data_IF_147522054652
#
_entry.id   IF_147522054652
#
_cell.length_a   1.000
_cell.length_b   1.000
_cell.length_c   1.000
_cell.angle_alpha   90.00
_cell.angle_beta   90.00
_cell.angle_gamma   90.00
#
_symmetry.space_group_name_H-M   'P 1'
#
loop_
_entity.id
_entity.type
_entity.pdbx_description
1 polymer ?
#
# COMPACT_ATOMS: atom_id res chain seq x y z
N UNK A 1 7.56 -13.23 -60.48
CA UNK A 1 6.81 -13.08 -61.80
C UNK A 1 6.62 -14.00 -61.93
N UNK A 2 5.34 -14.40 -62.91
CA UNK A 2 4.75 -15.57 -63.56
C UNK A 2 5.13 -16.83 -63.35
N UNK A 3 4.32 -18.12 -63.13
CA UNK A 3 3.07 -18.44 -63.60
C UNK A 3 2.56 -19.77 -63.13
N UNK A 4 1.01 -19.58 -62.82
CA UNK A 4 0.12 -21.30 -62.26
C UNK A 4 0.08 -21.67 -64.09
N UNK A 5 -0.10 -22.63 -63.47
CA UNK A 5 -0.99 -23.98 -64.72
C UNK A 5 -0.54 -25.22 -64.64
N UNK A 6 -0.93 -26.32 -64.55
CA UNK A 6 -2.49 -26.94 -64.62
C UNK A 6 -2.01 -28.26 -63.99
N UNK A 7 -3.12 -29.52 -63.18
CA UNK A 7 -4.14 -29.93 -63.85
C UNK A 7 -4.88 -30.43 -62.95
N UNK A 8 -6.61 -30.48 -63.16
CA UNK A 8 -7.55 -30.92 -62.47
C UNK A 8 -7.82 -32.26 -63.31
N UNK A 9 -8.00 -33.40 -62.59
CA UNK A 9 -9.17 -34.64 -62.84
C UNK A 9 -9.63 -35.05 -61.61
N UNK A 10 -11.40 -34.84 -61.65
CA UNK A 10 -11.67 -35.92 -60.32
C UNK A 10 -11.60 -37.32 -61.12
N UNK A 11 -12.17 -38.13 -59.74
CA UNK A 11 -12.47 -39.50 -59.78
C UNK A 11 -13.27 -39.28 -58.69
N UNK A 12 -14.36 -40.05 -59.06
CA UNK A 12 -15.78 -40.39 -58.23
C UNK A 12 -15.42 -41.64 -57.08
N UNK A 13 -16.10 -41.80 -56.02
CA UNK A 13 -16.00 -42.05 -54.59
C UNK A 13 -16.01 -44.02 -54.45
N UNK A 14 -14.75 -44.35 -53.11
CA UNK A 14 -15.07 -45.01 -52.83
C UNK A 14 -15.58 -45.41 -51.72
N UNK A 15 -16.00 -46.16 -51.39
CA UNK A 15 -17.02 -46.72 -49.88
C UNK A 15 -16.06 -47.19 -49.10
N UNK A 16 -15.98 -46.55 -48.32
CA UNK A 16 -15.26 -47.78 -46.69
C UNK A 16 -15.48 -46.70 -45.25
N UNK A 17 -16.21 -47.51 -44.90
CA UNK A 17 -16.53 -47.81 -43.20
C UNK A 17 -15.55 -47.36 -42.50
N UNK A 18 -15.49 -45.82 -42.31
CA UNK A 18 -14.42 -45.64 -41.05
C UNK A 18 -15.67 -45.57 -39.38
N UNK A 19 -14.94 -46.79 -38.61
CA UNK A 19 -15.11 -46.85 -37.66
C UNK A 19 -14.73 -45.78 -36.70
N UNK A 20 -15.49 -45.24 -36.09
CA UNK A 20 -15.78 -44.02 -34.89
C UNK A 20 -15.32 -44.63 -33.76
N UNK A 21 -13.90 -44.75 -33.69
CA UNK A 21 -13.10 -44.80 -32.40
C UNK A 21 -13.42 -43.39 -31.70
N UNK A 22 -14.57 -43.21 -30.96
CA UNK A 22 -14.53 -42.21 -30.44
C UNK A 22 -13.27 -42.18 -29.10
N UNK A 23 -12.11 -40.98 -29.82
CA UNK A 23 -11.55 -41.27 -28.57
C UNK A 23 -12.06 -40.42 -27.44
N UNK A 24 -11.78 -40.95 -26.55
CA UNK A 24 -12.11 -40.33 -24.45
C UNK A 24 -10.85 -40.15 -24.88
N UNK A 25 -10.53 -38.89 -25.60
CA UNK A 25 -9.49 -38.17 -25.25
C UNK A 25 -9.56 -37.76 -23.86
N UNK A 26 -8.68 -37.40 -22.79
CA UNK A 26 -8.62 -37.18 -21.34
C UNK A 26 -9.17 -35.56 -21.65
N UNK A 27 -10.54 -35.42 -20.50
CA UNK A 27 -10.74 -33.88 -20.59
C UNK A 27 -9.14 -33.76 -19.64
N UNK A 28 -8.64 -32.51 -20.44
CA UNK A 28 -7.70 -31.93 -19.67
C UNK A 28 -8.32 -31.19 -18.48
N UNK A 29 -8.19 -31.45 -16.94
CA UNK A 29 -8.62 -30.55 -16.07
C UNK A 29 -8.38 -29.32 -16.45
N UNK A 30 -9.11 -28.53 -16.77
CA UNK A 30 -8.55 -26.84 -16.87
C UNK A 30 -7.88 -26.57 -15.66
N UNK A 31 -6.58 -26.30 -15.48
CA UNK A 31 -5.57 -25.86 -14.54
C UNK A 31 -6.74 -24.71 -14.17
N UNK A 32 -7.06 -24.69 -12.77
CA UNK A 32 -7.75 -24.25 -11.86
C UNK A 32 -7.11 -22.51 -12.33
N UNK A 33 -7.95 -21.32 -13.39
CA UNK A 33 -7.01 -20.12 -12.70
C UNK A 33 -6.61 -19.10 -12.19
N UNK A 34 -5.22 -19.55 -12.12
CA UNK A 34 -4.42 -18.72 -11.17
C UNK A 34 -4.51 -16.93 -10.97
N UNK A 35 -5.14 -16.64 -9.79
CA UNK A 35 -5.25 -14.76 -9.71
C UNK A 35 -3.97 -14.79 -8.75
N UNK A 36 -2.70 -13.69 -9.44
CA UNK A 36 -1.45 -14.02 -9.29
C UNK A 36 -1.44 -12.32 -8.38
N UNK A 37 -1.25 -12.28 -7.12
CA UNK A 37 -1.31 -11.29 -5.81
C UNK A 37 0.10 -11.05 -5.95
N UNK A 38 0.90 -9.70 -6.11
CA UNK A 38 2.10 -8.96 -5.82
C UNK A 38 1.98 -8.03 -4.74
N UNK A 39 2.22 -8.40 -3.18
CA UNK A 39 1.81 -7.60 -2.17
C UNK A 39 2.97 -7.57 -0.90
N UNK A 40 2.89 -7.19 0.44
CA UNK A 40 3.42 -7.34 1.40
C UNK A 40 2.46 -8.15 1.77
N UNK A 41 3.08 -8.87 2.94
CA UNK A 41 2.85 -10.23 3.50
C UNK A 41 1.50 -9.56 4.24
N UNK A 42 1.59 -8.89 5.21
CA UNK A 42 0.46 -7.85 6.17
C UNK A 42 -1.03 -8.11 5.20
N UNK A 43 -1.07 -8.13 3.63
CA UNK A 43 -1.95 -7.94 3.20
C UNK A 43 -2.41 -9.41 2.71
N UNK A 44 -1.89 -10.16 2.44
CA UNK A 44 -2.00 -11.45 2.68
C UNK A 44 -3.01 -12.09 4.02
N UNK A 45 -1.97 -11.99 5.07
CA UNK A 45 -2.38 -11.65 6.62
C UNK A 45 -4.06 -11.17 6.76
N UNK A 46 -4.28 -10.01 6.66
CA UNK A 46 -5.33 -8.98 6.78
C UNK A 46 -6.61 -9.74 5.81
N UNK A 47 -6.44 -10.24 4.73
CA UNK A 47 -7.44 -11.36 3.92
C UNK A 47 -7.57 -12.23 3.77
N UNK A 48 -6.66 -13.29 5.14
CA UNK A 48 -6.76 -14.58 5.19
C UNK A 48 -7.07 -15.07 6.01
N UNK A 49 -6.94 -14.40 7.11
CA UNK A 49 -6.75 -14.66 8.63
C UNK A 49 -7.24 -13.39 9.77
N UNK A 50 -7.68 -13.67 10.74
CA UNK A 50 -8.51 -13.18 11.88
C UNK A 50 -9.75 -13.14 11.65
N UNK A 51 -10.80 -12.05 12.84
CA UNK A 51 -11.93 -12.40 12.73
C UNK A 51 -12.82 -12.45 11.58
N UNK A 52 -12.34 -11.80 10.67
CA UNK A 52 -12.86 -11.80 9.48
C UNK A 52 -12.84 -12.75 8.66
N UNK A 53 -12.22 -14.11 9.09
CA UNK A 53 -11.89 -15.04 8.04
C UNK A 53 -10.95 -14.86 6.92
N UNK A 54 -11.51 -15.77 6.20
CA UNK A 54 -10.55 -15.70 4.50
C UNK A 54 -12.03 -15.12 3.81
N UNK A 55 -11.16 -13.77 2.90
CA UNK A 55 -12.36 -12.55 2.19
C UNK A 55 -11.60 -13.39 0.80
N UNK A 56 -10.96 -14.07 0.25
CA UNK A 56 -10.73 -14.30 -1.09
C UNK A 56 -11.46 -16.24 -1.28
N UNK A 57 -12.26 -17.10 0.02
CA UNK A 57 -12.33 -18.26 0.15
C UNK A 57 -13.89 -18.43 -1.15
N UNK A 58 -14.88 -17.18 -0.96
CA UNK A 58 -15.93 -17.78 -1.81
C UNK A 58 -15.65 -17.47 -3.15
N UNK A 59 -14.49 -16.33 -3.27
CA UNK A 59 -14.42 -15.65 -4.85
C UNK A 59 -13.94 -17.22 -5.78
N UNK A 60 -12.46 -18.01 -4.78
CA UNK A 60 -12.33 -19.26 -4.86
C UNK A 60 -13.18 -20.34 -5.57
N UNK A 61 -13.83 -20.19 -4.55
CA UNK A 61 -14.53 -21.56 -4.65
C UNK A 61 -15.74 -21.14 -5.87
N UNK A 62 -16.38 -20.06 -6.19
CA UNK A 62 -17.28 -19.52 -7.05
C UNK A 62 -16.39 -19.68 -8.79
N UNK A 63 -15.21 -19.31 -8.76
CA UNK A 63 -14.96 -19.16 -9.66
C UNK A 63 -13.66 -20.43 -10.30
N UNK A 64 -13.52 -21.28 -9.15
CA UNK A 64 -12.95 -22.57 -9.82
C UNK A 64 -11.15 -21.86 -9.35
N UNK A 65 -11.06 -21.06 -9.00
CA UNK A 65 -9.76 -20.17 -9.02
C UNK A 65 -8.87 -20.30 -8.27
N UNK A 66 -7.13 -20.24 -7.71
CA UNK A 66 -6.58 -19.90 -6.95
C UNK A 66 -6.08 -18.97 -6.82
N UNK A 67 -5.63 -18.13 -5.68
CA UNK A 67 -5.02 -16.67 -5.19
C UNK A 67 -3.40 -17.45 -4.93
N UNK A 68 -2.44 -16.92 -5.72
CA UNK A 68 -1.09 -17.14 -5.05
C UNK A 68 -0.76 -15.29 -5.01
N UNK A 69 -0.21 -15.78 -3.79
CA UNK A 69 0.40 -14.72 -3.26
C UNK A 69 1.79 -14.65 -3.07
N UNK A 70 2.41 -13.49 -3.74
CA UNK A 70 3.82 -13.38 -3.97
C UNK A 70 4.25 -11.88 -3.02
N UNK A 71 4.56 -12.46 -2.06
CA UNK A 71 4.70 -11.55 -1.17
C UNK A 71 6.30 -11.03 -0.66
N UNK A 72 6.63 -9.50 -0.40
CA UNK A 72 7.98 -9.48 -0.42
C UNK A 72 7.81 -7.69 0.44
N UNK A 73 8.74 -7.66 1.21
CA UNK A 73 9.23 -6.17 1.80
C UNK A 73 8.72 -5.18 0.96
N UNK A 74 8.50 -4.26 1.44
CA UNK A 74 7.41 -2.91 1.40
C UNK A 74 8.31 -2.47 0.14
N UNK A 75 9.57 -1.77 0.15
CA UNK A 75 10.23 -1.40 -1.24
C UNK A 75 10.05 -2.31 -2.33
N UNK A 76 10.70 -3.81 -2.10
CA UNK A 76 10.36 -4.72 -3.03
C UNK A 76 9.00 -5.04 -3.86
N UNK A 77 7.91 -4.75 -2.75
CA UNK A 77 7.00 -4.94 -3.67
C UNK A 77 6.47 -3.39 -4.04
N UNK A 78 6.73 -2.33 -4.50
CA UNK A 78 6.19 -1.47 -5.29
C UNK A 78 7.22 -1.60 -6.40
N UNK A 79 8.70 -1.34 -6.07
CA UNK A 79 9.48 -1.63 -7.46
C UNK A 79 8.73 -2.89 -8.20
N UNK A 80 8.41 -4.16 -7.74
CA UNK A 80 8.01 -5.25 -8.70
C UNK A 80 6.95 -4.56 -9.26
N UNK A 81 5.87 -4.31 -8.34
CA UNK A 81 4.53 -3.36 -9.29
C UNK A 81 4.95 -2.71 -10.43
N UNK A 82 5.80 -1.69 -10.58
CA UNK A 82 6.39 -0.89 -11.20
C UNK A 82 6.80 -1.83 -12.54
N UNK A 83 7.85 -2.83 -12.31
CA UNK A 83 8.43 -3.54 -13.13
C UNK A 83 7.42 -4.31 -14.13
N UNK A 84 6.42 -4.97 -13.11
CA UNK A 84 5.25 -5.90 -13.88
C UNK A 84 4.14 -5.21 -14.72
N UNK A 85 3.68 -3.54 -14.72
CA UNK A 85 3.25 -2.82 -15.01
C UNK A 85 3.97 -1.97 -16.26
N UNK A 86 5.23 -1.61 -16.32
CA UNK A 86 6.30 -1.79 -17.29
C UNK A 86 6.33 -3.03 -18.42
N UNK A 87 6.11 -3.92 -18.33
CA UNK A 87 6.31 -4.78 -19.16
C UNK A 87 5.16 -5.14 -20.33
N UNK A 88 5.09 -5.41 -21.54
CA UNK A 88 4.29 -5.94 -22.63
C UNK A 88 3.64 -7.31 -21.96
N UNK A 89 3.82 -7.98 -21.65
CA UNK A 89 3.17 -9.10 -20.64
C UNK A 89 3.74 -9.19 -19.18
N UNK A 90 3.13 -9.30 -18.63
CA UNK A 90 3.59 -9.80 -17.03
C UNK A 90 2.60 -10.86 -16.59
N UNK A 91 2.62 -11.26 -15.36
CA UNK A 91 1.91 -12.41 -14.63
C UNK A 91 1.35 -11.67 -13.61
N UNK A 92 1.72 -10.17 -13.14
CA UNK A 92 0.83 -10.23 -11.85
C UNK A 92 -0.86 -9.47 -12.19
N UNK A 93 -1.85 -10.19 -11.77
CA UNK A 93 -3.21 -9.64 -11.57
C UNK A 93 -3.84 -8.72 -11.32
N UNK A 94 -3.04 -8.69 -9.99
CA UNK A 94 -3.20 -7.24 -8.75
C UNK A 94 -1.46 -7.03 -8.21
N UNK A 95 -1.59 -5.61 -7.96
CA UNK A 95 -0.55 -5.79 -7.47
C UNK A 95 -0.93 -4.24 -6.32
N UNK A 96 -0.53 -4.56 -5.19
CA UNK A 96 -0.56 -3.47 -3.77
C UNK A 96 0.27 -2.55 -3.90
N UNK A 97 0.15 -1.29 -3.87
CA UNK A 97 1.04 -0.22 -4.12
C UNK A 97 0.84 0.56 -3.07
N UNK A 98 1.78 1.62 -2.27
CA UNK A 98 1.28 2.56 -1.18
C UNK A 98 1.27 3.75 -2.16
N UNK A 99 0.15 4.08 -1.37
CA UNK A 99 -0.32 5.82 -1.69
C UNK A 99 0.98 6.57 -2.61
N UNK A 100 2.45 6.84 -1.54
CA UNK A 100 2.99 7.92 -2.17
C UNK A 100 3.47 7.23 -3.51
N UNK A 101 3.47 5.87 -4.24
CA UNK A 101 4.26 5.64 -5.28
C UNK A 101 2.89 5.82 -6.26
N UNK A 102 1.76 6.36 -5.93
CA UNK A 102 0.62 6.46 -6.85
C UNK A 102 0.99 7.86 -7.06
N UNK A 103 1.22 8.19 -8.34
CA UNK A 103 1.36 9.71 -9.26
C UNK A 103 0.78 9.94 -11.06
N UNK A 104 0.19 11.33 -10.94
CA UNK A 104 0.13 10.92 -12.14
C UNK A 104 1.05 10.30 -13.36
N UNK A 105 2.18 10.49 -13.28
CA UNK A 105 3.52 9.60 -13.80
C UNK A 105 3.38 8.08 -14.13
N UNK A 106 2.45 7.69 -13.14
CA UNK A 106 2.48 6.26 -13.04
C UNK A 106 1.26 5.92 -13.68
N UNK A 107 -0.07 6.38 -13.50
CA UNK A 107 -1.49 6.38 -13.67
C UNK A 107 -1.55 5.52 -15.06
N UNK A 108 -1.01 6.04 -16.08
CA UNK A 108 -1.10 5.99 -17.68
C UNK A 108 -0.74 3.66 -17.78
N UNK A 109 0.21 3.13 -15.88
CA UNK A 109 0.77 2.02 -16.36
C UNK A 109 -0.87 0.98 -15.87
N UNK A 110 -1.86 1.39 -15.02
CA UNK A 110 -2.51 0.92 -14.66
C UNK A 110 -4.06 0.97 -15.23
N UNK A 111 -4.82 0.04 -15.01
CA UNK A 111 -5.93 -0.18 -15.81
C UNK A 111 -7.04 1.34 -14.53
N UNK A 112 -7.68 1.85 -16.32
CA UNK A 112 -8.88 2.71 -15.33
C UNK A 112 -10.04 1.83 -14.74
N UNK A 113 -9.87 1.66 -13.43
CA UNK A 113 -11.01 0.50 -12.58
C UNK A 113 -12.46 1.52 -12.41
N UNK A 114 -12.56 2.67 -12.93
CA UNK A 114 -13.48 3.86 -12.87
C UNK A 114 -14.35 2.92 -13.53
N UNK A 115 -14.28 2.49 -14.85
CA UNK A 115 -15.03 1.89 -16.17
C UNK A 115 -15.45 0.93 -15.68
N UNK A 116 -14.52 -0.49 -14.77
CA UNK A 116 -14.87 -1.42 -14.48
C UNK A 116 -15.84 -1.54 -13.19
N UNK A 117 -15.67 -0.26 -12.31
CA UNK A 117 -17.00 -0.18 -10.87
C UNK A 117 -18.26 0.19 -12.05
N UNK A 118 -18.27 0.86 -12.91
CA UNK A 118 -19.04 1.05 -13.48
C UNK A 118 -20.29 0.20 -13.94
N UNK A 119 -19.40 -0.78 -14.42
CA UNK A 119 -20.15 -1.86 -14.80
C UNK A 119 -20.36 -3.19 -14.09
N UNK A 120 -19.60 -3.21 -13.00
CA UNK A 120 -19.92 -4.26 -11.79
C UNK A 120 -19.10 -3.56 -10.74
N UNK A 121 -20.24 -2.91 -9.68
CA UNK A 121 -20.03 -1.92 -8.88
C UNK A 121 -19.22 -2.23 -7.55
N UNK A 122 -18.67 -1.97 -7.08
CA UNK A 122 -17.85 -2.62 -5.51
C UNK A 122 -18.80 -2.10 -4.30
N UNK A 123 -20.00 -2.81 -3.85
CA UNK A 123 -20.75 -2.29 -3.03
C UNK A 123 -19.94 -1.67 -1.75
N UNK A 124 -20.54 -0.35 -1.61
CA UNK A 124 -19.90 0.49 -0.20
C UNK A 124 -18.62 0.72 -0.55
N UNK A 125 -18.30 1.11 -2.07
CA UNK A 125 -17.05 1.78 -2.58
C UNK A 125 -17.36 3.76 -1.90
N UNK A 126 -18.00 3.71 -1.98
CA UNK A 126 -19.10 5.72 -1.89
C UNK A 126 -18.73 5.93 -0.31
N UNK A 127 -18.98 4.57 0.56
CA UNK A 127 -18.53 5.27 2.35
C UNK A 127 -16.58 5.28 2.38
N UNK A 128 -15.88 4.68 1.61
CA UNK A 128 -14.63 5.16 1.56
C UNK A 128 -14.21 6.68 1.40
N UNK A 129 -13.55 7.34 2.73
CA UNK A 129 -13.31 9.10 2.40
C UNK A 129 -12.97 9.28 0.93
N UNK A 130 -13.55 10.42 0.72
CA UNK A 130 -13.55 10.77 -0.53
C UNK A 130 -12.25 11.39 -0.92
N UNK A 131 -11.43 11.80 0.32
CA UNK A 131 -9.74 11.51 -0.21
C UNK A 131 -8.95 10.53 -0.19
N UNK A 132 -9.44 9.14 0.19
CA UNK A 132 -8.85 8.33 -0.03
C UNK A 132 -8.88 7.75 -1.71
N UNK A 133 -10.15 8.03 -2.38
CA UNK A 133 -10.95 8.03 -3.78
C UNK A 133 -9.80 9.03 -4.53
N UNK A 134 -9.90 10.41 -4.17
CA UNK A 134 -9.39 11.16 -4.84
C UNK A 134 -7.74 10.60 -4.78
N UNK A 135 -7.09 10.44 -4.09
CA UNK A 135 -5.80 10.30 -4.01
C UNK A 135 -5.30 9.40 -5.20
N UNK A 136 -6.16 8.03 -5.25
CA UNK A 136 -6.19 7.54 -6.69
C UNK A 136 -6.81 7.62 -7.48
N UNK A 137 -7.34 8.91 -7.95
CA UNK A 137 -8.15 9.17 -8.99
C UNK A 137 -7.38 10.65 -9.86
N UNK A 138 -6.72 9.75 -10.79
CA UNK A 138 -5.42 10.66 -11.63
C UNK A 138 -5.73 10.86 -12.94
N UNK A 139 -5.91 12.42 -13.51
CA UNK A 139 -6.57 12.37 -14.82
C UNK A 139 -8.00 11.95 -15.34
N UNK A 140 -8.70 12.15 -13.86
CA UNK A 140 -10.04 11.46 -14.22
C UNK A 140 -10.34 10.01 -14.11
N UNK A 141 -9.46 9.20 -13.98
CA UNK A 141 -8.92 7.54 -13.75
C UNK A 141 -8.29 6.92 -12.36
N UNK A 142 -9.86 6.41 -12.43
CA UNK A 142 -9.35 5.55 -11.37
C UNK A 142 -8.54 4.23 -10.78
N UNK A 143 -7.52 4.99 -11.28
CA UNK A 143 -5.93 3.64 -10.83
C UNK A 143 -5.57 2.95 -10.13
N UNK A 144 -6.75 3.26 -8.32
CA UNK A 144 -6.05 1.73 -7.91
C UNK A 144 -7.44 2.04 -6.66
N UNK A 145 -7.73 0.57 -6.06
CA UNK A 145 -8.56 0.84 -4.77
C UNK A 145 -8.19 1.47 -3.64
N UNK A 146 -8.68 2.10 -2.77
CA UNK A 146 -8.12 2.18 -1.38
C UNK A 146 -8.51 0.94 -0.95
N UNK A 147 -7.59 -0.09 -0.13
CA UNK A 147 -8.00 -1.54 0.67
C UNK A 147 -7.19 -1.57 1.93
N UNK A 148 -6.44 -0.91 2.33
CA UNK A 148 -6.36 -0.81 3.46
C UNK A 148 -5.22 0.48 4.05
N UNK A 149 -5.89 1.63 4.81
CA UNK A 149 -5.06 2.67 5.26
C UNK A 149 -4.25 2.66 7.18
N UNK A 150 -3.19 3.56 7.15
CA UNK A 150 -3.07 3.40 8.31
C UNK A 150 -3.14 5.19 9.01
N UNK A 151 -4.12 5.09 9.56
CA UNK A 151 -4.12 6.55 9.97
C UNK A 151 -3.24 6.87 11.51
N UNK A 152 -2.55 8.44 11.54
CA UNK A 152 -1.67 8.29 11.99
C UNK A 152 -2.66 9.28 13.24
N UNK A 153 -1.70 8.85 14.60
CA UNK A 153 -2.13 9.57 15.53
C UNK A 153 -1.12 9.80 16.76
N UNK A 154 -1.24 10.80 17.86
CA UNK A 154 -0.31 10.92 19.11
C UNK A 154 -0.80 9.64 20.00
N UNK A 155 0.01 8.58 20.01
CA UNK A 155 0.13 7.77 20.50
C UNK A 155 0.35 7.84 22.03
N UNK A 156 0.38 8.16 23.02
CA UNK A 156 0.79 8.30 24.83
C UNK A 156 0.55 7.34 25.77
N UNK A 157 1.65 6.88 26.51
CA UNK A 157 1.48 6.27 27.48
C UNK A 157 1.02 7.00 28.90
N UNK A 158 0.23 5.87 29.02
CA UNK A 158 -0.77 6.88 29.98
C UNK A 158 -0.20 6.82 32.01
N UNK A 159 1.01 5.68 31.68
CA UNK A 159 1.70 5.45 33.28
C UNK A 159 2.32 6.73 33.24
N UNK A 160 2.86 6.75 32.07
CA UNK A 160 4.38 7.57 32.09
C UNK A 160 3.92 9.37 32.53
N UNK A 161 2.56 9.69 31.72
CA UNK A 161 1.77 10.75 31.85
C UNK A 161 1.48 10.81 33.40
N UNK A 162 1.01 9.82 33.95
CA UNK A 162 0.36 10.11 35.44
C UNK A 162 1.32 9.76 36.68
N UNK A 163 2.77 8.84 36.30
CA UNK A 163 3.75 9.23 36.97
C UNK A 163 4.51 11.07 37.12
N UNK A 164 4.68 11.66 36.21
CA UNK A 164 4.68 12.97 36.26
C UNK A 164 3.87 13.98 36.33
N UNK A 165 2.74 13.79 36.20
CA UNK A 165 1.40 14.36 36.79
C UNK A 165 0.89 15.26 35.38
N UNK A 166 1.39 14.67 34.30
CA UNK A 166 1.53 15.18 32.87
C UNK A 166 -0.11 14.88 32.08
N UNK A 167 -0.85 16.14 31.63
CA UNK A 167 -1.78 15.58 30.86
C UNK A 167 -2.24 15.54 29.48
N UNK A 168 -2.95 14.63 28.98
CA UNK A 168 -2.66 14.20 26.98
C UNK A 168 -3.13 15.57 26.34
N UNK A 169 -1.68 15.85 25.50
CA UNK A 169 -1.67 16.81 25.09
C UNK A 169 -3.01 17.09 23.98
N UNK A 170 -3.22 18.30 23.42
CA UNK A 170 -4.22 18.61 22.64
C UNK A 170 -3.95 19.64 21.42
N UNK A 171 -2.46 19.53 21.73
CA UNK A 171 -1.86 20.82 20.24
C UNK A 171 -0.58 20.35 20.21
N UNK A 172 0.07 20.81 19.29
CA UNK A 172 1.57 20.80 19.03
C UNK A 172 2.36 21.53 20.18
N UNK A 173 2.30 22.45 20.83
CA UNK A 173 2.59 23.43 21.86
C UNK A 173 2.17 22.57 23.53
N UNK A 174 1.15 22.37 23.66
CA UNK A 174 1.38 21.14 24.50
C UNK A 174 1.65 19.54 24.20
N UNK A 175 1.86 19.32 23.08
CA UNK A 175 2.73 18.26 22.77
C UNK A 175 4.37 18.84 22.96
N UNK A 176 5.23 19.66 22.95
CA UNK A 176 6.33 20.07 22.93
C UNK A 176 6.70 19.89 24.92
N UNK A 177 5.34 20.91 25.25
CA UNK A 177 6.15 20.82 27.12
C UNK A 177 5.60 19.76 27.17
N UNK A 178 5.14 18.31 26.89
CA UNK A 178 4.69 17.49 27.48
C UNK A 178 6.04 16.58 27.55
N UNK A 179 6.33 16.90 25.90
CA UNK A 179 7.83 15.81 25.78
C UNK A 179 8.79 16.41 26.63
N UNK A 180 9.25 17.70 27.16
CA UNK A 180 10.16 18.22 27.60
C UNK A 180 9.84 17.72 29.19
N UNK A 181 8.75 17.44 29.66
CA UNK A 181 8.25 17.04 31.14
C UNK A 181 8.53 15.17 31.46
N UNK A 182 8.39 14.41 30.20
CA UNK A 182 8.49 13.36 29.99
C UNK A 182 9.49 12.75 29.93
N UNK A 183 10.62 13.75 29.32
CA UNK A 183 11.97 13.02 29.37
C UNK A 183 12.92 13.53 30.89
N UNK A 184 13.27 12.10 31.34
CA UNK A 184 13.92 12.06 32.28
C UNK A 184 15.01 10.78 32.34
N UNK A 185 15.67 10.67 33.76
CA UNK A 185 16.17 9.84 33.87
C UNK A 185 15.55 8.77 35.69
N UNK A 186 14.95 7.57 35.38
CA UNK A 186 14.47 6.83 36.01
C UNK A 186 15.69 6.48 36.96
N UNK A 187 14.87 6.50 38.67
CA UNK A 187 16.01 5.67 39.54
C UNK A 187 17.05 4.82 39.10
N UNK A 188 16.91 3.97 38.37
CA UNK A 188 17.30 2.70 37.46
C UNK A 188 18.30 2.87 36.61
N UNK A 189 18.29 4.15 36.64
CA UNK A 189 19.36 4.73 35.58
C UNK A 189 19.17 4.93 33.88
N UNK A 190 17.71 4.53 33.63
CA UNK A 190 17.50 4.06 32.57
C UNK A 190 16.55 5.35 32.01
N UNK A 191 17.01 5.90 30.66
CA UNK A 191 16.80 7.16 30.13
C UNK A 191 15.23 7.03 29.31
N UNK A 192 14.04 7.84 29.93
CA UNK A 192 13.02 7.94 29.52
C UNK A 192 13.23 8.92 28.15
N UNK A 193 12.53 8.87 26.81
CA UNK A 193 12.25 10.08 26.23
C UNK A 193 10.70 10.24 26.03
N UNK A 194 10.84 11.83 26.04
CA UNK A 194 9.46 12.18 25.90
C UNK A 194 8.70 12.12 24.70
N UNK A 195 9.47 12.14 23.62
CA UNK A 195 8.87 12.27 22.33
C UNK A 195 9.54 11.35 21.77
N UNK A 196 9.01 10.16 20.81
CA UNK A 196 9.75 9.42 19.93
C UNK A 196 8.85 9.57 18.36
N UNK A 197 9.67 9.82 17.43
CA UNK A 197 9.49 10.36 16.55
C UNK A 197 10.89 8.83 15.05
N UNK A 198 9.87 8.62 13.63
CA UNK A 198 10.90 7.79 12.86
C UNK A 198 10.82 9.05 11.90
N UNK A 199 12.24 8.73 11.46
CA UNK A 199 12.74 9.76 10.08
C UNK A 199 12.98 8.62 9.20
N UNK A 200 13.10 7.03 9.12
CA UNK A 200 13.14 6.43 8.21
C UNK A 200 12.70 6.49 7.42
N UNK A 201 11.30 7.05 7.56
CA UNK A 201 10.17 6.98 6.29
C UNK A 201 9.82 8.70 6.40
N UNK A 202 9.27 9.18 5.24
CA UNK A 202 8.60 10.42 5.34
C UNK A 202 7.77 10.93 5.68
N UNK A 203 6.58 9.81 6.49
CA UNK A 203 5.21 10.08 6.89
C UNK A 203 5.24 10.87 8.15
N UNK A 204 5.72 10.24 9.05
CA UNK A 204 6.30 10.97 10.78
C UNK A 204 6.58 12.31 10.64
N UNK A 205 7.46 12.66 9.94
CA UNK A 205 8.20 13.81 9.71
C UNK A 205 7.11 15.22 8.34
N UNK A 206 5.81 14.64 7.58
CA UNK A 206 4.89 15.24 7.25
C UNK A 206 4.10 15.12 8.25
N UNK A 207 3.47 14.53 9.09
CA UNK A 207 2.97 15.01 9.92
C UNK A 207 3.35 15.87 11.19
N UNK A 208 4.40 15.78 11.33
CA UNK A 208 5.00 16.67 12.27
C UNK A 208 5.05 18.12 11.52
N UNK A 209 5.27 18.31 10.50
CA UNK A 209 5.47 19.79 9.91
C UNK A 209 3.55 19.97 9.33
N UNK A 210 2.67 19.30 9.26
CA UNK A 210 1.21 19.60 9.32
C UNK A 210 0.75 20.02 10.94
N UNK A 211 1.30 19.36 11.85
CA UNK A 211 1.25 19.67 13.13
C UNK A 211 1.60 21.31 13.15
N UNK A 212 2.54 21.70 12.61
CA UNK A 212 2.85 23.22 12.92
C UNK A 212 2.02 24.38 12.13
N UNK A 213 1.07 23.66 11.16
CA UNK A 213 0.08 23.96 9.62
C UNK A 213 1.48 24.12 8.70
N UNK A 214 1.84 23.42 8.38
CA UNK A 214 3.23 23.45 7.61
C UNK A 214 2.70 22.21 6.42
N UNK A 215 3.47 22.01 4.89
CA UNK A 215 2.86 20.78 4.15
C UNK A 215 4.10 20.77 3.70
N UNK A 216 4.23 19.24 2.59
CA UNK A 216 5.51 19.52 1.76
C UNK A 216 5.36 19.49 0.14
N UNK A 217 3.87 19.56 -0.09
CA UNK A 217 3.52 19.28 -1.62
C UNK A 217 1.92 19.56 -1.65
N UNK A 218 1.69 20.30 -2.68
CA UNK A 218 -0.07 20.95 -2.62
C UNK A 218 -0.60 19.93 -3.59
N UNK A 219 -1.92 19.85 -3.80
CA UNK A 219 -2.72 18.66 -4.52
C UNK A 219 -2.51 18.95 -5.99
N UNK A 220 -1.61 20.42 -6.46
CA UNK A 220 -1.22 20.53 -7.49
C UNK A 220 0.32 20.22 -8.16
N UNK A 221 0.68 19.05 -6.85
CA UNK A 221 2.11 19.16 -7.16
C UNK A 221 3.20 20.11 -7.14
N UNK A 222 2.85 21.06 -6.66
CA UNK A 222 3.87 22.32 -6.02
C UNK A 222 4.47 21.85 -4.76
N UNK A 223 6.06 22.06 -4.83
CA UNK A 223 7.07 21.85 -3.50
C UNK A 223 6.50 23.18 -2.40
N UNK A 224 5.97 22.69 -1.52
CA UNK A 224 5.70 23.90 -0.44
C UNK A 224 6.64 23.69 0.98
N UNK A 225 7.52 22.73 0.80
CA UNK A 225 8.31 22.72 2.09
C UNK A 225 9.19 23.80 2.52
N UNK A 226 9.78 25.19 1.98
CA UNK A 226 10.02 25.89 2.56
C UNK A 226 9.06 26.92 3.07
N UNK A 227 7.71 27.18 3.37
CA UNK A 227 6.84 27.61 4.24
C UNK A 227 6.90 28.25 5.63
N UNK A 228 6.99 29.43 5.67
CA UNK A 228 7.37 29.50 7.42
C UNK A 228 7.20 28.33 8.44
N UNK A 229 5.74 27.66 8.39
CA UNK A 229 5.69 26.86 9.29
C UNK A 229 6.31 25.39 9.29
N UNK A 230 6.55 25.04 8.34
CA UNK A 230 7.50 23.85 7.73
C UNK A 230 8.82 24.38 8.21
N UNK A 231 9.10 25.47 8.02
CA UNK A 231 10.77 25.59 8.49
C UNK A 231 10.74 25.98 10.14
N UNK A 232 9.64 26.46 10.89
CA UNK A 232 9.59 26.13 12.29
C UNK A 232 9.19 24.92 12.66
N UNK A 233 8.74 24.17 11.93
CA UNK A 233 8.93 22.65 12.60
C UNK A 233 9.82 21.87 12.60
N UNK A 234 10.42 22.13 11.37
CA UNK A 234 11.94 21.39 11.43
C UNK A 234 13.14 22.08 12.63
N UNK A 235 12.68 23.29 12.84
CA UNK A 235 13.61 24.03 13.70
C UNK A 235 13.56 23.41 15.46
N UNK A 236 12.29 23.05 14.92
CA UNK A 236 11.62 22.73 16.79
C UNK A 236 12.30 20.82 16.84
N UNK A 237 12.00 20.14 16.03
CA UNK A 237 12.46 18.92 15.80
C UNK A 237 14.26 18.76 16.12
N UNK A 238 14.78 20.14 15.29
CA UNK A 238 16.23 20.25 15.54
C UNK A 238 16.48 20.67 17.35
N UNK A 239 15.55 21.24 17.97
CA UNK A 239 15.66 21.45 19.54
C UNK A 239 15.58 20.77 19.67
N UNK A 240 14.37 19.97 19.52
CA UNK A 240 14.40 18.69 20.36
C UNK A 240 15.68 17.99 20.53
N UNK A 241 15.74 17.19 19.49
CA UNK A 241 17.05 16.55 19.57
C UNK A 241 18.64 17.21 19.83
N UNK A 242 18.83 18.63 19.92
CA UNK A 242 19.95 18.94 21.15
C UNK A 242 19.82 19.26 22.09
N UNK A 243 18.71 19.00 22.99
CA UNK A 243 18.16 18.90 23.99
C UNK A 243 17.96 16.99 24.75
N UNK A 244 18.31 16.34 23.60
CA UNK A 244 17.85 15.19 24.32
C UNK A 244 16.79 14.72 24.77
N UNK A 245 16.12 15.07 23.67
CA UNK A 245 13.87 14.91 24.43
C UNK A 245 14.11 13.46 23.56
N UNK A 246 14.77 13.57 22.21
CA UNK A 246 14.39 12.61 21.02
C UNK A 246 16.00 11.60 21.14
N UNK A 247 15.12 10.20 20.86
CA UNK A 247 16.60 9.30 20.88
C UNK A 247 17.63 9.62 19.85
N UNK A 248 18.66 9.26 20.74
CA UNK A 248 20.01 9.56 19.79
C UNK A 248 19.94 9.14 18.48
N UNK A 249 19.30 7.62 17.95
CA UNK A 249 19.12 7.24 16.51
C UNK A 249 17.96 7.38 16.10
N UNK A 250 17.44 8.82 16.06
CA UNK A 250 15.74 8.84 15.60
C UNK A 250 15.82 9.15 13.94
N UNK A 251 16.67 9.26 13.50
CA UNK A 251 17.30 9.22 11.99
C UNK A 251 17.05 7.40 10.87
N UNK A 252 17.15 6.87 12.08
CA UNK A 252 17.27 5.43 12.09
C UNK A 252 15.98 4.33 12.03
N UNK A 253 15.71 5.06 13.47
CA UNK A 253 14.59 4.25 13.82
C UNK A 253 13.70 3.53 13.42
N UNK A 254 13.04 2.52 13.36
CA UNK A 254 11.74 2.18 12.20
C UNK A 254 10.96 2.19 13.10
N UNK A 255 9.21 1.83 12.87
CA UNK A 255 7.88 1.66 13.55
C UNK A 255 7.92 1.08 14.93
N UNK A 256 8.55 -0.55 14.56
CA UNK A 256 8.77 -1.05 15.64
C UNK A 256 9.98 -0.37 16.68
N UNK A 257 10.60 0.25 16.62
CA UNK A 257 11.57 0.72 17.99
C UNK A 257 10.57 2.24 18.59
N UNK A 258 9.87 2.28 17.56
CA UNK A 258 8.95 3.93 18.25
C UNK A 258 8.06 2.50 18.91
N UNK A 259 7.46 1.56 18.93
CA UNK A 259 6.53 0.39 19.53
C UNK A 259 7.05 0.20 20.95
N UNK A 260 8.91 -0.48 20.86
CA UNK A 260 9.25 -0.23 22.04
C UNK A 260 9.66 0.21 22.99
N UNK A 261 9.36 1.70 22.53
CA UNK A 261 10.16 3.02 23.18
C UNK A 261 8.76 3.41 23.75
N UNK A 262 7.59 2.43 23.68
CA UNK A 262 6.21 2.63 23.96
C UNK A 262 5.37 1.83 25.27
N UNK A 263 6.73 1.11 25.44
CA UNK A 263 6.10 -0.31 26.65
C UNK A 263 7.08 -0.01 27.66
#
# INVERSE_FOLDING_TARGET
>A
MTTRRAVIANLLPGAAAAVALTLLAPRRAAAAERLSIFSHAVHKSVSTTGPGGDVTASWREKNGAEVEWLTSGVEATNERAFKEASLGQGNANIVFLLDRYTGPQFAGMFEDLGAWHARDPIPGLNEIPAGMIGAHTLGGKLTAIPFRHATHGLHYNTTFLAERGVQPPKTMEQTLKAAEQLTYTRADGTRVYGLVLNFDDPSSPIDWIRGFGGDFITPAYEVVIDQPAAVRAVAAICDLYKREILPKNVLTMKTEDVTTFMQ
#
